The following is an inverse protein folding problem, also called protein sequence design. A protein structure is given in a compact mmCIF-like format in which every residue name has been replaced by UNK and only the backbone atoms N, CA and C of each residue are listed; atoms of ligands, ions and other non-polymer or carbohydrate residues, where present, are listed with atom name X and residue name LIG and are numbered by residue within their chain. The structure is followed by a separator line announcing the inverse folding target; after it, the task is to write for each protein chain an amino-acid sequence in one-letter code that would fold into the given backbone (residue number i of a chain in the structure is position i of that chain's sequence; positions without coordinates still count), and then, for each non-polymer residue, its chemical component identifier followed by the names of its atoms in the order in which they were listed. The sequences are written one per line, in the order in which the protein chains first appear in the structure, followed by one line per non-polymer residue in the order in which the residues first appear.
data_IF_295854520140
#
_entry.id   IF_295854520140
#
_cell.length_a   1.000
_cell.length_b   1.000
_cell.length_c   1.000
_cell.angle_alpha   90.00
_cell.angle_beta   90.00
_cell.angle_gamma   90.00
#
_symmetry.space_group_name_H-M   'P 1'
#
loop_
_entity.id
_entity.type
_entity.pdbx_description
1 polymer ?
#
# COMPACT_ATOMS: atom_id res chain seq x y z
N UNK A 1 12.23 12.48 19.31
CA UNK A 1 12.35 11.27 20.01
C UNK A 1 11.14 10.93 20.09
N UNK A 2 10.61 9.73 19.67
CA UNK A 2 9.51 8.89 19.31
C UNK A 2 9.61 7.81 21.01
N UNK A 3 8.77 8.04 21.82
CA UNK A 3 8.61 7.24 22.95
C UNK A 3 8.32 5.76 22.16
N UNK A 4 8.68 4.62 23.14
CA UNK A 4 8.48 3.18 22.83
C UNK A 4 6.76 3.27 23.97
N UNK A 5 5.75 2.85 22.76
CA UNK A 5 6.23 2.11 21.95
C UNK A 5 5.39 2.46 20.59
N UNK A 6 5.25 4.33 20.73
CA UNK A 6 5.19 4.56 18.90
C UNK A 6 5.90 4.18 17.76
N UNK A 7 5.61 4.48 16.74
CA UNK A 7 6.13 3.88 15.49
C UNK A 7 7.14 5.05 15.31
N UNK A 8 8.27 4.89 14.67
CA UNK A 8 9.28 6.11 14.94
C UNK A 8 8.91 6.92 13.59
N UNK A 9 8.71 8.29 14.05
CA UNK A 9 8.29 9.07 13.01
C UNK A 9 9.52 9.68 11.97
N UNK A 10 10.70 9.31 12.14
CA UNK A 10 11.77 9.93 11.58
C UNK A 10 12.45 8.58 11.05
N UNK A 11 13.41 8.70 9.46
CA UNK A 11 13.55 7.11 9.34
C UNK A 11 15.02 7.32 10.11
N UNK A 12 15.11 6.13 10.81
CA UNK A 12 16.51 5.53 11.29
C UNK A 12 17.15 4.73 10.06
N UNK A 13 18.32 4.56 10.70
CA UNK A 13 19.60 3.08 10.26
C UNK A 13 19.12 2.63 11.17
N UNK A 14 19.11 1.10 9.94
CA UNK A 14 19.10 -0.20 10.34
C UNK A 14 19.66 -1.11 9.79
N UNK A 15 20.10 -2.28 10.37
CA UNK A 15 21.30 -2.83 10.30
C UNK A 15 21.26 -3.36 8.39
N UNK A 16 20.39 -3.54 7.91
CA UNK A 16 20.45 -3.08 6.35
C UNK A 16 21.03 -2.17 5.92
N UNK A 17 20.76 -1.05 6.17
CA UNK A 17 21.37 0.61 5.72
C UNK A 17 22.72 0.32 5.96
N UNK A 18 23.00 0.08 7.46
CA UNK A 18 24.29 0.47 7.99
C UNK A 18 25.47 -1.09 7.47
N UNK A 19 25.23 -1.99 6.75
CA UNK A 19 25.84 -2.90 6.07
C UNK A 19 25.99 -1.92 4.58
N UNK A 20 24.93 -1.59 4.17
CA UNK A 20 25.09 -0.51 2.65
C UNK A 20 26.05 0.26 2.77
N UNK A 21 25.96 1.34 3.85
CA UNK A 21 26.45 2.20 4.21
C UNK A 21 27.97 2.30 4.30
N UNK A 22 28.33 0.96 5.02
CA UNK A 22 29.88 0.15 5.16
C UNK A 22 30.23 -0.17 3.71
N UNK A 23 29.44 -0.74 2.68
CA UNK A 23 30.28 -0.98 1.73
C UNK A 23 29.93 -0.30 0.56
N UNK A 24 29.20 0.32 0.42
CA UNK A 24 29.34 1.62 -0.34
C UNK A 24 30.01 3.05 0.24
N UNK A 25 30.29 2.96 1.49
CA UNK A 25 30.63 4.44 1.79
C UNK A 25 29.65 5.64 1.89
N UNK A 26 28.53 5.41 1.81
CA UNK A 26 27.54 6.14 1.86
C UNK A 26 26.26 5.85 2.01
N UNK A 27 24.69 6.25 2.83
CA UNK A 27 23.81 5.98 2.42
C UNK A 27 22.97 6.23 0.77
N UNK A 28 22.65 4.23 1.08
CA UNK A 28 22.35 4.40 -0.85
C UNK A 28 20.68 5.27 -0.73
N UNK A 29 20.05 5.55 0.36
CA UNK A 29 18.53 6.25 0.14
C UNK A 29 18.62 7.15 -0.56
N UNK A 30 17.52 7.83 -1.38
CA UNK A 30 17.25 9.01 -2.11
C UNK A 30 15.87 9.37 -1.60
N UNK A 31 15.77 10.52 -0.77
CA UNK A 31 14.53 11.04 -0.79
C UNK A 31 13.66 11.96 -1.23
N UNK A 32 13.13 12.52 -1.18
CA UNK A 32 12.15 13.42 -1.50
C UNK A 32 12.17 12.78 -3.54
N UNK A 33 11.88 12.32 -3.78
CA UNK A 33 12.42 11.71 -5.19
C UNK A 33 11.24 10.79 -5.67
N UNK A 34 10.90 11.00 -6.93
CA UNK A 34 10.75 9.58 -7.70
C UNK A 34 11.12 9.20 -8.85
N UNK A 35 11.21 8.12 -9.45
CA UNK A 35 11.10 7.80 -10.97
C UNK A 35 10.26 8.49 -12.16
N UNK A 36 10.72 9.44 -12.96
CA UNK A 36 10.27 10.15 -13.87
C UNK A 36 10.18 8.90 -15.29
N UNK A 37 11.17 8.43 -15.63
CA UNK A 37 11.31 7.61 -16.71
C UNK A 37 12.06 6.22 -16.28
N UNK A 38 12.11 5.58 -17.27
CA UNK A 38 12.97 4.02 -17.23
C UNK A 38 13.51 4.06 -19.00
N UNK A 39 14.68 4.54 -18.50
CA UNK A 39 15.69 4.35 -20.17
C UNK A 39 16.04 2.98 -20.51
N UNK A 40 16.04 2.98 -21.88
CA UNK A 40 16.38 1.73 -22.20
C UNK A 40 18.20 2.08 -22.99
N UNK A 41 18.59 1.00 -23.10
CA UNK A 41 19.32 0.85 -23.93
C UNK A 41 18.95 0.53 -25.32
N UNK A 42 20.26 0.23 -26.31
CA UNK A 42 20.14 -0.09 -28.03
C UNK A 42 19.18 -1.18 -28.12
N UNK A 43 19.69 -2.30 -26.68
CA UNK A 43 19.05 -3.62 -27.23
C UNK A 43 17.38 -3.65 -26.49
N UNK A 44 16.96 -2.72 -26.14
CA UNK A 44 15.67 -2.78 -25.15
C UNK A 44 15.79 -2.70 -23.62
N UNK A 45 17.13 -2.96 -23.31
CA UNK A 45 16.84 -3.82 -21.72
C UNK A 45 16.98 -1.98 -20.57
N UNK A 46 17.12 -2.39 -19.76
CA UNK A 46 16.77 -0.84 -18.56
C UNK A 46 18.40 -0.59 -18.33
N UNK A 47 18.27 0.41 -18.96
CA UNK A 47 20.61 0.97 -18.63
C UNK A 47 20.32 1.95 -17.39
N UNK A 48 19.23 2.93 -17.52
CA UNK A 48 19.05 4.16 -16.47
C UNK A 48 17.63 4.40 -15.95
N UNK A 49 17.70 4.80 -14.88
CA UNK A 49 16.06 5.52 -14.40
C UNK A 49 16.40 7.02 -14.54
N UNK A 50 15.38 7.99 -14.53
CA UNK A 50 15.19 9.17 -14.44
C UNK A 50 14.43 9.65 -12.97
N UNK A 51 15.19 9.86 -11.93
CA UNK A 51 14.74 10.76 -11.33
C UNK A 51 14.59 11.78 -11.01
N UNK A 52 12.87 12.56 -10.05
CA UNK A 52 12.96 14.08 -10.22
C UNK A 52 12.74 14.14 -8.91
N UNK A 53 13.14 15.28 -7.96
CA UNK A 53 12.59 15.51 -6.53
C UNK A 53 11.31 16.23 -6.77
N UNK A 54 10.65 15.77 -5.32
CA UNK A 54 9.40 16.52 -5.06
C UNK A 54 9.72 17.14 -3.83
N UNK A 55 8.32 18.13 -4.24
CA UNK A 55 8.02 19.23 -3.01
C UNK A 55 6.73 19.20 -2.36
N UNK A 56 6.44 19.35 -1.34
CA UNK A 56 5.20 19.14 -0.93
C UNK A 56 4.49 20.26 -0.16
N UNK A 57 3.71 20.58 -1.07
CA UNK A 57 2.78 21.72 -0.35
C UNK A 57 1.56 21.51 -0.10
N UNK A 58 1.02 22.59 0.86
CA UNK A 58 -0.26 22.43 1.92
C UNK A 58 -0.85 22.82 0.18
N UNK A 59 -2.37 22.43 0.20
CA UNK A 59 -3.20 23.05 -0.66
C UNK A 59 -4.13 23.95 0.61
N UNK A 60 -4.43 25.32 -0.16
CA UNK A 60 -5.36 26.00 0.75
C UNK A 60 -6.28 26.36 1.16
N UNK A 61 -7.03 25.70 0.16
CA UNK A 61 -8.65 25.14 0.17
C UNK A 61 -8.72 24.34 0.93
N UNK A 62 -8.18 22.84 0.74
CA UNK A 62 -8.43 21.62 0.98
C UNK A 62 -7.67 20.93 2.55
N UNK A 63 -6.62 21.92 2.56
CA UNK A 63 -5.71 21.43 3.61
C UNK A 63 -4.79 19.95 3.20
N UNK A 64 -4.80 19.76 1.82
CA UNK A 64 -4.22 18.10 1.82
C UNK A 64 -2.79 18.73 1.44
N UNK A 65 -1.71 18.07 1.89
CA UNK A 65 -0.65 18.11 0.87
C UNK A 65 -0.52 17.61 -0.32
N UNK A 66 -0.37 18.00 -1.26
CA UNK A 66 -0.08 17.77 -2.92
C UNK A 66 1.67 18.05 -2.96
N UNK A 67 1.64 17.21 -3.87
CA UNK A 67 3.27 16.41 -4.55
C UNK A 67 3.06 17.61 -5.65
N UNK A 68 4.50 17.85 -5.84
CA UNK A 68 4.53 18.78 -7.00
C UNK A 68 6.09 18.36 -7.10
N UNK A 69 6.63 18.28 -8.64
CA UNK A 69 7.68 17.79 -9.19
C UNK A 69 8.77 19.51 -8.78
N UNK A 70 9.84 19.22 -8.84
CA UNK A 70 10.63 20.48 -8.49
C UNK A 70 11.52 20.38 -10.09
N UNK A 71 10.72 21.31 -11.01
CA UNK A 71 11.75 21.65 -11.78
C UNK A 71 13.28 21.78 -12.09
N UNK A 72 13.92 21.67 -13.54
CA UNK A 72 14.94 21.23 -13.22
C UNK A 72 15.97 20.10 -12.24
N UNK A 73 15.25 19.58 -11.30
CA UNK A 73 16.08 18.78 -10.27
C UNK A 73 15.83 17.79 -11.27
N UNK A 74 16.16 16.53 -12.10
CA UNK A 74 16.04 15.72 -12.79
C UNK A 74 17.51 15.33 -12.50
N UNK A 75 17.52 13.89 -12.16
CA UNK A 75 19.41 13.02 -12.09
C UNK A 75 18.79 11.51 -13.02
N UNK A 76 19.58 11.50 -13.50
CA UNK A 76 19.96 10.22 -14.42
C UNK A 76 20.70 8.85 -13.43
N UNK A 77 19.88 8.16 -13.13
CA UNK A 77 21.01 6.94 -12.14
C UNK A 77 20.58 5.85 -13.11
N UNK A 78 22.41 5.22 -13.17
CA UNK A 78 22.40 3.96 -14.27
C UNK A 78 21.70 2.96 -13.19
N UNK A 79 21.07 1.78 -13.67
CA UNK A 79 20.35 0.83 -13.42
C UNK A 79 19.70 -0.51 -14.33
N UNK A 80 20.54 -1.27 -14.38
CA UNK A 80 19.70 -2.75 -14.70
C UNK A 80 18.16 -3.38 -14.38
N UNK A 81 18.14 -3.45 -13.29
CA UNK A 81 16.99 -3.35 -12.44
C UNK A 81 16.39 -2.67 -11.56
N UNK A 82 14.72 -2.92 -11.71
CA UNK A 82 14.32 -1.76 -10.97
C UNK A 82 13.42 -2.30 -10.26
N UNK A 83 13.12 -2.61 -9.27
CA UNK A 83 11.87 -3.09 -8.03
C UNK A 83 11.20 -2.23 -6.91
N UNK A 84 9.98 -2.32 -7.68
CA UNK A 84 8.92 -1.37 -7.57
C UNK A 84 8.71 -1.87 -5.90
N UNK A 85 8.64 -1.41 -5.02
CA UNK A 85 8.13 -1.38 -3.59
C UNK A 85 7.37 -0.25 -3.16
N UNK A 86 6.31 0.12 -3.71
CA UNK A 86 5.38 1.19 -3.73
C UNK A 86 4.34 0.89 -2.64
N UNK A 87 3.61 -0.50 -2.49
CA UNK A 87 2.56 -0.62 -1.49
C UNK A 87 1.91 -1.86 -2.79
N UNK A 88 0.54 -1.14 -2.61
CA UNK A 88 -0.77 -2.83 -3.12
C UNK A 88 -1.40 -1.97 -3.94
N UNK A 89 -2.10 -2.27 -4.66
CA UNK A 89 -3.00 -1.81 -5.81
C UNK A 89 -4.70 -2.49 -5.65
N UNK A 90 -5.16 -3.04 -4.48
CA UNK A 90 -5.76 -3.34 -3.83
C UNK A 90 -6.12 -5.09 -4.27
N UNK A 91 -7.50 -5.72 -4.81
CA UNK A 91 -8.05 -6.47 -5.26
C UNK A 91 -7.72 -6.77 -6.62
N UNK A 92 -7.23 -8.33 -6.54
CA UNK A 92 -7.27 -8.50 -8.02
C UNK A 92 -8.30 -8.41 -8.61
N UNK A 93 -8.20 -7.66 -10.05
CA UNK A 93 -9.29 -7.44 -11.26
C UNK A 93 -10.39 -8.71 -11.32
N UNK A 94 -9.72 -10.01 -11.71
CA UNK A 94 -10.11 -10.80 -12.02
C UNK A 94 -10.95 -12.01 -10.98
N UNK A 95 -10.34 -11.77 -9.61
CA UNK A 95 -11.85 -12.30 -8.61
C UNK A 95 -12.44 -10.99 -9.07
N UNK A 96 -12.49 -9.83 -8.62
CA UNK A 96 -13.49 -9.28 -7.99
C UNK A 96 -15.17 -9.09 -9.27
N UNK A 97 -14.30 -9.73 -10.85
CA UNK A 97 -14.90 -9.50 -11.92
C UNK A 97 -15.81 -10.77 -12.11
N UNK A 98 -15.06 -12.35 -11.39
CA UNK A 98 -15.43 -13.37 -11.31
C UNK A 98 -16.65 -13.50 -10.51
N UNK A 99 -16.93 -12.59 -8.97
CA UNK A 99 -17.52 -12.68 -7.71
C UNK A 99 -18.73 -11.37 -8.07
N UNK A 100 -18.81 -10.66 -9.20
CA UNK A 100 -19.70 -9.60 -9.67
C UNK A 100 -19.39 -8.64 -8.55
N UNK A 101 -18.77 -8.51 -7.52
CA UNK A 101 -18.71 -7.71 -6.23
C UNK A 101 -18.48 -6.11 -6.61
N UNK A 102 -18.94 -5.42 -5.96
CA UNK A 102 -18.82 -3.89 -6.15
C UNK A 102 -17.76 -3.89 -5.15
N UNK A 103 -16.51 -2.74 -5.84
CA UNK A 103 -15.28 -2.49 -5.37
C UNK A 103 -15.63 -0.88 -5.17
N UNK A 104 -14.47 -0.72 -4.55
CA UNK A 104 -14.25 1.02 -4.19
C UNK A 104 -13.06 1.47 -5.15
N UNK A 105 -12.79 2.84 -4.65
CA UNK A 105 -11.68 4.15 -5.29
C UNK A 105 -10.44 3.33 -5.24
N UNK A 106 -10.17 2.38 -4.19
CA UNK A 106 -8.93 1.26 -4.26
C UNK A 106 -8.95 0.35 -4.42
N UNK A 107 -9.66 -0.16 -5.08
CA UNK A 107 -10.40 -1.85 -5.77
C UNK A 107 -10.25 -2.20 -4.60
N UNK A 108 -10.78 -2.24 -3.15
CA UNK A 108 -11.27 -2.90 -2.29
C UNK A 108 -12.88 -3.33 -2.66
N UNK A 109 -13.36 -4.72 -2.25
CA UNK A 109 -14.48 -5.18 -1.79
C UNK A 109 -15.45 -4.49 -1.02
N UNK A 110 -16.05 -3.32 -1.78
CA UNK A 110 -17.29 -2.83 -1.04
C UNK A 110 -18.10 -3.54 -0.27
N UNK A 111 -18.35 -2.95 0.97
CA UNK A 111 -19.42 -3.56 2.13
C UNK A 111 -19.99 -2.21 2.68
N UNK A 112 -21.12 -2.54 3.41
CA UNK A 112 -21.32 -1.42 4.53
C UNK A 112 -20.73 -1.36 6.03
N UNK A 113 -20.75 -0.66 6.21
CA UNK A 113 -19.50 0.24 7.21
C UNK A 113 -19.61 -0.47 8.27
N UNK A 114 -19.10 -1.51 8.96
CA UNK A 114 -18.78 -2.17 10.39
C UNK A 114 -19.97 -3.54 9.67
N UNK A 115 -19.66 -3.89 8.31
CA UNK A 115 -20.59 -5.23 7.53
C UNK A 115 -19.50 -5.97 7.10
N UNK A 116 -19.26 -6.86 6.24
CA UNK A 116 -18.42 -8.11 5.68
C UNK A 116 -19.55 -8.88 4.73
N UNK A 117 -20.72 -8.60 4.71
CA UNK A 117 -21.46 -8.91 3.34
C UNK A 117 -21.66 -7.89 2.41
N UNK A 118 -20.90 -8.01 0.74
CA UNK A 118 -20.78 -7.59 -0.37
C UNK A 118 -22.08 -7.47 -1.14
N UNK A 119 -22.03 -7.04 -2.17
CA UNK A 119 -23.13 -6.27 -2.92
C UNK A 119 -23.47 -7.84 -3.72
N UNK A 120 -23.26 -8.83 -3.28
CA UNK A 120 -23.79 -9.90 -4.45
C UNK A 120 -24.27 -10.57 -2.65
N UNK A 121 -25.45 -11.40 -2.69
CA UNK A 121 -25.84 -12.35 -1.65
C UNK A 121 -25.05 -13.45 -1.75
N UNK A 122 -25.00 -14.38 -0.53
CA UNK A 122 -24.14 -15.14 0.16
C UNK A 122 -22.33 -14.87 -0.23
N UNK A 123 -22.32 -13.59 -0.59
CA UNK A 123 -21.10 -13.40 -0.57
C UNK A 123 -20.43 -12.59 0.22
N UNK A 124 -19.16 -12.89 1.23
CA UNK A 124 -19.10 -11.55 2.18
C UNK A 124 -17.18 -11.80 2.20
N UNK A 125 -16.78 -10.92 2.54
CA UNK A 125 -15.26 -10.75 2.31
C UNK A 125 -14.98 -9.76 3.77
N UNK A 126 -13.34 -10.43 3.88
CA UNK A 126 -12.74 -9.78 4.84
C UNK A 126 -11.22 -9.81 4.50
N UNK A 127 -10.42 -9.23 5.41
CA UNK A 127 -9.01 -8.98 5.82
C UNK A 127 -8.76 -7.80 4.43
N UNK A 128 -8.17 -8.07 3.77
CA UNK A 128 -7.15 -6.99 2.88
C UNK A 128 -8.00 -6.36 1.52
N UNK A 129 -8.69 -8.06 1.14
CA UNK A 129 -9.80 -7.56 0.45
C UNK A 129 -11.02 -7.11 0.58
N UNK A 130 -10.73 -6.59 2.19
CA UNK A 130 -12.01 -5.76 2.45
C UNK A 130 -11.56 -4.12 3.00
N UNK A 131 -10.35 -4.19 3.68
CA UNK A 131 -9.84 -2.61 3.78
C UNK A 131 -8.74 -2.49 3.26
N UNK A 132 -7.74 -2.90 2.16
CA UNK A 132 -6.40 -2.80 1.54
C UNK A 132 -5.79 -3.52 2.98
N UNK A 133 -4.76 -3.67 2.38
CA UNK A 133 -3.34 -4.50 3.02
C UNK A 133 -2.61 -3.85 4.19
N UNK A 134 -2.84 -4.39 5.47
CA UNK A 134 -2.62 -4.37 6.59
C UNK A 134 -2.03 -4.92 7.55
N UNK A 135 -2.20 -4.99 8.93
CA UNK A 135 -1.18 -6.30 9.95
C UNK A 135 -2.00 -7.58 9.80
N UNK A 136 -1.62 -8.34 10.10
CA UNK A 136 -1.84 -9.85 10.09
C UNK A 136 -3.54 -9.91 11.16
N UNK A 137 -2.75 -9.29 12.40
CA UNK A 137 -4.07 -9.30 13.57
C UNK A 137 -5.40 -8.71 13.20
N UNK A 138 -5.31 -7.41 12.33
CA UNK A 138 -6.69 -6.87 11.60
C UNK A 138 -7.57 -7.84 10.75
N UNK A 139 -6.46 -8.78 9.73
CA UNK A 139 -6.47 -9.46 9.27
C UNK A 139 -7.82 -10.96 9.66
N UNK A 140 -7.29 -11.23 10.55
CA UNK A 140 -7.49 -12.49 11.97
C UNK A 140 -8.92 -11.88 12.23
N UNK A 141 -8.82 -10.93 13.01
CA UNK A 141 -10.34 -10.14 13.50
C UNK A 141 -11.18 -9.82 12.62
N UNK A 142 -10.70 -9.13 11.86
CA UNK A 142 -12.44 -9.55 10.67
C UNK A 142 -12.47 -10.20 10.14
N UNK A 143 -11.96 -11.52 10.04
CA UNK A 143 -12.13 -12.77 9.64
C UNK A 143 -13.14 -13.43 10.35
N UNK A 144 -12.38 -13.46 11.75
CA UNK A 144 -13.46 -14.40 13.40
C UNK A 144 -14.60 -13.22 12.98
N UNK A 145 -14.84 -12.10 12.60
CA UNK A 145 -16.44 -11.16 12.69
C UNK A 145 -17.14 -11.57 11.94
N UNK A 146 -16.57 -11.23 10.48
CA UNK A 146 -17.19 -11.94 9.11
C UNK A 146 -17.62 -13.59 8.88
N UNK A 147 -17.00 -14.21 9.81
CA UNK A 147 -17.32 -15.78 10.41
C UNK A 147 -18.94 -15.58 11.15
N UNK A 148 -18.71 -14.61 12.11
CA UNK A 148 -19.71 -14.62 12.77
C UNK A 148 -21.06 -14.01 11.79
N UNK A 149 -20.96 -13.02 11.08
CA UNK A 149 -21.69 -12.46 10.19
C UNK A 149 -22.46 -13.50 9.41
N UNK A 150 -21.66 -14.14 8.72
CA UNK A 150 -22.12 -15.61 7.67
C UNK A 150 -23.18 -16.73 8.71
N UNK A 151 -22.61 -16.71 10.20
CA UNK A 151 -23.30 -17.67 10.88
C UNK A 151 -24.63 -16.77 11.15
N UNK A 152 -24.69 -15.55 11.57
CA UNK A 152 -26.27 -15.19 11.70
C UNK A 152 -26.82 -15.21 10.21
N UNK A 153 -26.28 -14.93 9.03
CA UNK A 153 -26.98 -14.81 8.05
C UNK A 153 -27.71 -16.66 7.80
N UNK A 154 -26.99 -17.37 7.86
CA UNK A 154 -27.56 -18.50 7.27
C UNK A 154 -28.46 -19.07 9.24
N UNK A 155 -28.10 -18.71 10.24
CA UNK A 155 -28.99 -19.19 11.30
C UNK A 155 -29.85 -18.57 11.72
N UNK A 156 -30.15 -17.20 11.07
CA UNK A 156 -30.79 -16.42 12.27
C UNK A 156 -30.35 -15.67 13.32
N UNK A 157 -29.22 -16.26 14.06
CA UNK A 157 -28.05 -15.52 15.41
C UNK A 157 -26.35 -16.45 15.37
N UNK A 158 -26.04 -15.80 16.02
CA UNK A 158 -24.63 -16.85 16.16
C UNK A 158 -24.06 -16.71 17.59
N UNK A 159 -24.06 -17.83 18.18
CA UNK A 159 -23.19 -18.38 19.46
C UNK A 159 -21.66 -17.47 19.65
N UNK A 160 -21.04 -17.39 18.48
CA UNK A 160 -19.16 -17.04 17.99
C UNK A 160 -19.02 -16.42 19.02
N UNK A 161 -18.61 -15.73 19.96
CA UNK A 161 -17.69 -14.80 20.48
C UNK A 161 -16.46 -14.52 20.09
N UNK A 162 -16.66 -13.02 19.66
CA UNK A 162 -15.41 -12.31 19.54
C UNK A 162 -14.82 -11.63 20.38
N UNK A 163 -13.74 -11.88 20.55
CA UNK A 163 -12.90 -11.22 21.88
C UNK A 163 -12.14 -9.98 20.75
#
# INVERSE_FOLDING_TARGET
NNPWPEWPKICKTDYGQEEAIAMFGHDPRIYESTVKEFIKDKNGNLSAVKLVKLAWEKDPETGRMNMKEIPDSEQILEAQIVLIAAGFLGSQKYVTDAFKVAVDGRSNVKTEAGKYKTSVDNIFTAGDMHTGQSLVVKAIRQGRECAREVDESLMGYSNMFIQ
#
